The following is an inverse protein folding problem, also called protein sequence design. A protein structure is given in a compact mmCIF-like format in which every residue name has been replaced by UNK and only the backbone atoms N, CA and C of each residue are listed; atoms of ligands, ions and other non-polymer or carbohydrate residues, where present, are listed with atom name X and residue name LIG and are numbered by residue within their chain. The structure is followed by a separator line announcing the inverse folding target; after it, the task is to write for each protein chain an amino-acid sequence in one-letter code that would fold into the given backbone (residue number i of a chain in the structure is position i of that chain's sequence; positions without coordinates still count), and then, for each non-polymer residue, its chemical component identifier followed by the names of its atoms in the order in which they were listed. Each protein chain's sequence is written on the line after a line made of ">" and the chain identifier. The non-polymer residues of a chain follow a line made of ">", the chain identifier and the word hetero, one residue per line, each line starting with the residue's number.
data_IF_729352679678
#
_entry.id   IF_729352679678
#
_cell.length_a   1.000
_cell.length_b   1.000
_cell.length_c   1.000
_cell.angle_alpha   90.00
_cell.angle_beta   90.00
_cell.angle_gamma   90.00
#
_symmetry.space_group_name_H-M   'P 1'
#
loop_
_entity.id
_entity.type
_entity.pdbx_description
1 polymer ?
#
# COMPACT_ATOMS: atom_id res chain seq x y z
N UNK A 1 14.01 10.66 -28.78
CA UNK A 1 12.98 9.51 -27.84
C UNK A 1 13.53 10.05 -26.25
N UNK A 2 12.01 10.48 -25.84
CA UNK A 2 12.12 10.86 -24.43
C UNK A 2 13.38 9.48 -23.58
N UNK A 3 13.89 10.04 -22.21
CA UNK A 3 14.11 9.18 -21.59
C UNK A 3 13.33 8.12 -21.13
N UNK A 4 11.99 8.38 -20.63
CA UNK A 4 11.16 7.53 -20.34
C UNK A 4 10.62 6.34 -21.29
N UNK A 5 10.55 6.88 -22.73
CA UNK A 5 10.28 5.83 -23.49
C UNK A 5 11.32 5.14 -23.77
N UNK A 6 12.80 5.06 -23.22
CA UNK A 6 14.30 3.97 -23.31
C UNK A 6 13.76 3.33 -22.00
N UNK A 7 13.68 3.61 -20.77
CA UNK A 7 13.19 3.10 -19.78
C UNK A 7 12.10 2.03 -20.20
N UNK A 8 10.97 2.63 -20.44
CA UNK A 8 9.92 1.43 -20.83
C UNK A 8 9.93 0.48 -21.30
N UNK A 9 11.04 0.96 -22.73
CA UNK A 9 11.20 -0.40 -23.67
C UNK A 9 12.09 -1.56 -23.33
N UNK A 10 13.02 -0.71 -22.21
CA UNK A 10 13.93 -1.72 -21.90
C UNK A 10 13.62 -2.51 -20.20
N UNK A 11 12.88 -1.98 -19.36
CA UNK A 11 12.52 -2.49 -18.11
C UNK A 11 11.24 -1.73 -17.49
N UNK A 12 10.19 -2.37 -18.24
CA UNK A 12 8.80 -1.77 -18.22
C UNK A 12 8.26 -2.02 -16.61
N UNK A 13 8.86 -2.62 -16.22
CA UNK A 13 8.86 -3.37 -14.53
C UNK A 13 9.29 -2.76 -13.47
N UNK A 14 10.13 -1.61 -14.03
CA UNK A 14 11.16 -1.04 -13.33
C UNK A 14 10.50 -0.30 -11.84
N UNK A 15 10.35 -0.74 -10.82
CA UNK A 15 9.34 -0.19 -9.83
C UNK A 15 9.84 1.14 -9.23
N UNK A 16 10.99 1.07 -9.15
CA UNK A 16 11.03 3.11 -8.92
C UNK A 16 11.29 3.55 -10.24
N UNK A 17 11.35 3.66 -11.25
CA UNK A 17 11.25 4.35 -12.62
C UNK A 17 9.69 4.69 -12.71
N UNK A 18 8.88 3.37 -12.57
CA UNK A 18 7.17 3.78 -12.36
C UNK A 18 7.03 4.47 -11.35
N UNK A 19 7.35 4.74 -10.36
CA UNK A 19 7.43 5.32 -8.75
C UNK A 19 7.60 7.04 -9.28
N UNK A 20 8.77 7.18 -10.05
CA UNK A 20 9.00 8.57 -10.64
C UNK A 20 8.42 9.13 -11.50
N UNK A 21 7.82 8.24 -12.24
CA UNK A 21 6.74 8.85 -13.38
C UNK A 21 5.45 9.03 -12.85
N UNK A 22 5.56 8.16 -12.07
CA UNK A 22 3.76 8.53 -11.26
C UNK A 22 3.88 10.08 -10.60
N UNK A 23 5.15 9.92 -10.07
CA UNK A 23 5.20 11.31 -9.58
C UNK A 23 5.11 12.51 -10.47
N UNK A 24 5.85 12.22 -11.63
CA UNK A 24 5.56 13.08 -12.63
C UNK A 24 4.57 13.39 -13.16
N UNK A 25 3.31 12.47 -13.02
CA UNK A 25 2.28 12.69 -13.85
C UNK A 25 1.14 13.47 -12.35
N UNK A 26 1.30 13.32 -11.35
CA UNK A 26 0.70 14.17 -10.07
C UNK A 26 0.19 15.66 -10.34
N UNK A 27 -0.54 16.04 -10.07
CA UNK A 27 -1.28 17.23 -10.18
C UNK A 27 -0.21 18.26 -9.46
N UNK A 28 0.71 18.00 -8.62
CA UNK A 28 1.12 19.22 -8.12
C UNK A 28 2.66 19.10 -8.76
N UNK A 29 3.04 18.39 -10.10
CA UNK A 29 3.70 18.91 -11.07
C UNK A 29 3.25 19.18 -12.49
N UNK A 30 3.07 18.14 -13.22
CA UNK A 30 2.90 18.21 -14.81
C UNK A 30 1.28 17.12 -15.38
N UNK A 31 0.60 16.67 -13.91
CA UNK A 31 -0.49 16.06 -14.43
C UNK A 31 -1.81 16.17 -13.54
N UNK A 32 -2.37 15.31 -13.37
CA UNK A 32 -3.74 15.38 -13.22
C UNK A 32 -4.01 14.08 -11.98
N UNK A 33 -4.84 13.68 -11.10
CA UNK A 33 -5.05 12.88 -10.67
C UNK A 33 -5.55 11.92 -11.99
N UNK A 34 -6.38 12.05 -12.61
CA UNK A 34 -6.75 10.69 -13.64
C UNK A 34 -6.01 10.59 -14.75
N UNK A 35 -4.77 11.34 -14.79
CA UNK A 35 -3.61 10.76 -15.36
C UNK A 35 -2.14 9.85 -14.65
N UNK A 36 -2.50 10.07 -13.79
CA UNK A 36 -1.44 10.10 -12.35
C UNK A 36 -2.43 8.20 -12.41
N UNK A 37 -3.37 7.90 -12.24
CA UNK A 37 -4.15 6.65 -11.93
C UNK A 37 -4.18 6.16 -13.14
N UNK A 38 -4.44 6.70 -14.77
CA UNK A 38 -4.35 6.04 -15.91
C UNK A 38 -2.69 5.69 -16.20
N UNK A 39 -1.88 6.62 -15.60
CA UNK A 39 -0.44 5.98 -15.58
C UNK A 39 0.08 4.68 -15.46
N UNK A 40 -0.43 4.75 -14.12
CA UNK A 40 0.11 3.47 -13.31
C UNK A 40 -1.01 2.22 -13.64
N UNK A 41 -2.14 2.22 -14.11
CA UNK A 41 -3.13 1.68 -14.28
C UNK A 41 -3.05 0.53 -15.64
N UNK A 42 -2.10 1.36 -16.69
CA UNK A 42 -1.55 1.00 -17.83
C UNK A 42 -0.19 0.06 -17.33
N UNK A 43 0.52 0.86 -16.62
CA UNK A 43 1.87 -0.14 -16.07
C UNK A 43 1.50 -1.55 -15.54
N UNK A 44 0.57 -1.18 -14.97
CA UNK A 44 0.01 -2.17 -13.99
C UNK A 44 -0.68 -3.58 -14.80
N UNK A 45 -1.71 -3.18 -16.11
CA UNK A 45 -2.20 -4.09 -17.12
C UNK A 45 -1.08 -4.88 -18.05
N UNK A 46 -0.03 -4.36 -18.03
CA UNK A 46 1.40 -4.54 -18.91
C UNK A 46 2.00 -5.30 -17.86
N UNK A 47 2.17 -5.51 -16.76
CA UNK A 47 3.07 -6.36 -15.79
C UNK A 47 2.41 -7.58 -15.41
N UNK A 48 3.49 -8.37 -15.39
CA UNK A 48 3.26 -10.15 -15.20
C UNK A 48 2.49 -10.26 -13.71
N UNK A 49 2.08 -11.10 -13.16
CA UNK A 49 1.47 -11.38 -12.30
C UNK A 49 2.89 -11.57 -11.28
N UNK A 50 2.07 -11.30 -9.64
CA UNK A 50 3.81 -10.78 -9.05
C UNK A 50 4.69 -9.95 -9.07
N UNK A 51 4.06 -8.75 -10.02
CA UNK A 51 4.41 -7.48 -10.16
C UNK A 51 4.74 -6.57 -9.16
N UNK A 52 5.46 -6.22 -8.37
CA UNK A 52 5.01 -4.85 -7.40
C UNK A 52 4.60 -3.49 -7.51
N UNK A 53 4.46 -3.45 -8.86
CA UNK A 53 3.74 -2.27 -9.70
C UNK A 53 2.64 -2.53 -8.72
N UNK A 54 1.16 -2.97 -8.55
CA UNK A 54 0.12 -2.77 -8.00
C UNK A 54 0.40 -2.23 -6.45
N UNK A 55 1.41 -2.13 -5.68
CA UNK A 55 1.51 -1.38 -4.31
C UNK A 55 1.71 -0.22 -4.89
N UNK A 56 2.45 0.48 -6.13
CA UNK A 56 1.95 1.70 -6.57
C UNK A 56 0.83 2.36 -6.59
N UNK A 57 -0.01 2.07 -6.46
CA UNK A 57 -1.70 2.66 -6.95
C UNK A 57 -2.04 2.70 -5.45
N UNK A 58 -1.22 2.27 -4.30
CA UNK A 58 -1.69 2.71 -3.08
C UNK A 58 -0.86 3.89 -2.84
N UNK A 59 0.68 4.27 -3.52
CA UNK A 59 0.45 5.71 -3.60
C UNK A 59 -0.05 6.54 -3.93
N UNK A 60 -0.24 6.26 -5.73
CA UNK A 60 -1.61 7.27 -6.40
C UNK A 60 -2.57 7.45 -5.68
N UNK A 61 -3.18 6.60 -4.80
CA UNK A 61 -4.39 7.24 -3.93
C UNK A 61 -4.02 7.97 -2.52
N UNK A 62 -2.85 7.64 -2.10
CA UNK A 62 -2.47 8.47 -1.11
C UNK A 62 -1.88 10.23 -1.93
N UNK A 63 -1.15 9.81 -3.06
CA UNK A 63 -1.00 11.42 -3.57
C UNK A 63 -2.59 12.18 -3.79
N UNK A 64 -3.50 11.22 -4.27
CA UNK A 64 -5.22 12.05 -4.39
C UNK A 64 -4.86 12.39 -3.45
N UNK A 65 -5.45 11.63 -2.04
CA UNK A 65 -5.95 11.72 -0.77
C UNK A 65 -5.21 13.18 -0.08
N UNK A 66 -4.10 13.34 0.05
CA UNK A 66 -3.48 14.20 0.85
C UNK A 66 -3.30 15.95 -0.25
N UNK A 67 -3.86 15.31 -1.39
CA UNK A 67 -3.79 16.41 -2.03
C UNK A 67 -5.31 17.26 -1.53
N UNK A 68 -6.12 16.22 -1.76
CA UNK A 68 -7.25 16.89 -1.82
C UNK A 68 -8.02 17.26 -0.43
N UNK A 69 -6.89 16.80 0.24
CA UNK A 69 -7.22 16.62 1.77
C UNK A 69 -8.31 15.85 2.14
N UNK A 70 -8.80 14.60 1.39
CA UNK A 70 -10.01 13.78 1.53
C UNK A 70 -10.11 13.37 2.94
N UNK A 71 -11.18 13.01 3.44
CA UNK A 71 -11.88 12.48 4.50
C UNK A 71 -11.13 11.11 4.55
N UNK A 72 -10.52 10.39 6.05
CA UNK A 72 -10.42 9.32 6.12
C UNK A 72 -10.94 8.13 5.41
N UNK A 73 -12.61 8.40 5.45
CA UNK A 73 -13.23 7.18 4.92
C UNK A 73 -12.94 7.22 3.26
N UNK A 74 -12.33 7.99 2.36
CA UNK A 74 -12.15 8.00 1.17
C UNK A 74 -11.07 6.54 1.26
N UNK A 75 -10.52 5.95 2.02
CA UNK A 75 -9.50 4.40 2.08
C UNK A 75 -10.65 3.67 1.93
N UNK A 76 -11.80 3.92 2.02
CA UNK A 76 -12.62 2.90 2.41
C UNK A 76 -13.29 2.49 0.85
N UNK A 77 -13.20 3.48 0.06
CA UNK A 77 -13.74 3.54 -1.23
C UNK A 77 -14.04 1.98 -2.10
N UNK A 78 -14.67 1.71 -3.24
CA UNK A 78 -14.61 0.28 -3.42
C UNK A 78 -13.18 0.39 -4.29
N UNK A 79 -12.83 1.22 -5.12
CA UNK A 79 -11.66 1.37 -6.01
C UNK A 79 -10.46 0.76 -5.40
N UNK A 80 -10.28 1.72 -3.98
CA UNK A 80 -9.29 1.43 -3.25
C UNK A 80 -9.03 -0.06 -2.72
N UNK A 81 -10.34 -0.66 -2.48
CA UNK A 81 -10.30 -2.17 -1.82
C UNK A 81 -9.75 -3.11 -2.98
N UNK A 82 -10.37 -2.92 -4.08
CA UNK A 82 -9.57 -3.54 -5.65
C UNK A 82 -8.36 -3.28 -5.58
N UNK A 83 -7.79 -1.86 -5.45
CA UNK A 83 -6.56 -1.81 -5.82
C UNK A 83 -5.18 -2.63 -4.44
N UNK A 84 -6.08 -2.81 -3.11
CA UNK A 84 -5.47 -3.56 -2.15
C UNK A 84 -5.02 -5.11 -2.10
N UNK A 85 -6.60 -5.34 -2.64
CA UNK A 85 -6.69 -7.12 -3.14
C UNK A 85 -5.84 -7.24 -4.21
N UNK A 86 -5.56 -6.64 -5.18
CA UNK A 86 -4.54 -6.80 -6.14
C UNK A 86 -3.54 -6.87 -5.49
N UNK A 87 -2.78 -5.91 -4.97
CA UNK A 87 -1.60 -5.93 -4.19
C UNK A 87 -1.60 -6.87 -3.29
N UNK A 88 -2.04 -7.02 -2.62
CA UNK A 88 -1.82 -8.27 -1.97
C UNK A 88 -1.82 -9.48 -3.07
N UNK A 89 -2.14 -9.82 -3.74
CA UNK A 89 -2.01 -11.43 -4.77
C UNK A 89 -0.66 -11.06 -5.77
N UNK A 90 -0.80 -9.75 -5.51
CA UNK A 90 0.82 -9.81 -6.69
C UNK A 90 2.23 -9.97 -5.27
N UNK A 91 2.02 -9.42 -4.10
CA UNK A 91 2.83 -9.29 -3.59
C UNK A 91 2.74 -11.32 -2.93
N UNK A 92 2.34 -11.57 -2.76
CA UNK A 92 2.41 -13.13 -2.67
C UNK A 92 3.04 -13.87 -3.54
N UNK A 93 2.41 -13.57 -5.03
CA UNK A 93 3.67 -14.13 -5.56
C UNK A 93 4.95 -13.25 -6.25
N UNK A 94 5.14 -12.86 -5.65
CA UNK A 94 6.17 -11.64 -5.89
C UNK A 94 7.62 -12.39 -5.39
N UNK A 95 8.72 -12.15 -6.01
CA UNK A 95 9.82 -13.10 -6.03
C UNK A 95 10.36 -11.85 -4.45
N UNK A 96 10.66 -12.91 -3.64
CA UNK A 96 11.45 -12.68 -1.97
C UNK A 96 12.46 -12.13 -2.07
N UNK A 97 13.62 -12.34 -3.16
CA UNK A 97 14.45 -11.75 -3.40
C UNK A 97 14.25 -10.13 -3.52
N UNK A 98 13.49 -10.06 -4.27
CA UNK A 98 13.09 -8.26 -4.98
C UNK A 98 13.53 -7.18 -4.07
N UNK A 99 14.07 -6.30 -4.72
CA UNK A 99 15.26 -5.08 -3.62
C UNK A 99 14.13 -4.24 -3.41
N UNK A 100 12.80 -4.58 -4.03
CA UNK A 100 11.59 -2.68 -3.82
C UNK A 100 10.90 -3.76 -2.84
N UNK A 101 10.91 -4.99 -2.26
CA UNK A 101 9.90 -5.94 -1.85
C UNK A 101 9.48 -5.11 -0.43
N UNK A 102 10.28 -4.77 0.70
CA UNK A 102 9.82 -3.38 1.65
C UNK A 102 9.20 -2.53 1.51
N UNK A 103 9.62 -1.97 0.19
CA UNK A 103 8.96 -0.36 -0.07
C UNK A 103 7.09 -0.96 -0.22
N UNK A 104 7.36 -1.83 -0.99
CA UNK A 104 5.97 -2.62 -1.89
C UNK A 104 4.73 -2.92 -0.33
N UNK A 105 5.92 -3.76 0.73
CA UNK A 105 5.00 -4.04 2.11
C UNK A 105 4.57 -2.77 2.79
N UNK A 106 5.56 -1.83 2.96
CA UNK A 106 5.06 -0.33 3.83
C UNK A 106 3.53 -0.07 2.53
N UNK A 107 3.93 0.15 1.53
CA UNK A 107 2.37 0.57 0.80
C UNK A 107 1.35 -0.01 1.03
N UNK A 108 1.55 -1.26 0.99
CA UNK A 108 0.21 -2.14 1.71
C UNK A 108 -0.27 -2.44 3.05
N UNK A 109 1.19 -2.17 4.55
CA UNK A 109 0.82 -2.24 5.34
C UNK A 109 -0.08 -0.69 5.76
N UNK A 110 0.61 0.49 5.05
CA UNK A 110 -0.45 1.54 5.15
C UNK A 110 -1.56 2.06 4.89
N UNK A 111 -2.09 1.33 3.19
CA UNK A 111 -3.25 1.22 2.95
C UNK A 111 -4.12 0.30 3.44
N UNK A 112 -3.76 -0.82 3.96
CA UNK A 112 -4.94 -1.56 4.54
C UNK A 112 -4.97 -0.97 6.04
N UNK A 113 -4.16 -0.52 6.84
CA UNK A 113 -4.53 0.12 7.92
C UNK A 113 -5.71 1.52 7.79
N UNK A 114 -5.20 2.28 6.64
CA UNK A 114 -6.20 3.51 6.32
C UNK A 114 -7.72 3.11 5.84
N UNK A 115 -7.93 1.53 5.28
CA UNK A 115 -8.66 0.98 4.75
C UNK A 115 -9.60 0.50 6.38
N UNK A 116 -9.21 0.16 7.13
CA UNK A 116 -9.86 -0.58 8.39
C UNK A 116 -9.77 -1.97 8.21
N UNK A 117 -8.63 -2.40 7.33
CA UNK A 117 -8.02 -4.06 7.32
C UNK A 117 -6.52 -4.03 7.98
N UNK A 118 -7.00 -3.52 9.58
CA UNK A 118 -5.72 -4.10 10.23
C UNK A 118 -5.08 -5.66 10.49
N UNK A 119 -6.10 -6.66 10.32
CA UNK A 119 -5.48 -7.91 10.69
C UNK A 119 -4.78 -8.24 9.32
N UNK A 120 -5.24 -7.93 8.37
CA UNK A 120 -4.08 -8.32 7.19
C UNK A 120 -2.80 -7.32 7.17
N UNK A 121 -2.75 -5.96 7.46
CA UNK A 121 -1.95 -4.73 7.60
C UNK A 121 -1.00 -5.27 8.65
N UNK A 122 -1.28 -5.92 9.65
CA UNK A 122 -0.23 -6.59 10.88
C UNK A 122 0.85 -7.39 10.49
N UNK A 123 0.43 -8.28 9.59
CA UNK A 123 1.36 -9.27 8.85
C UNK A 123 2.34 -8.24 8.26
N UNK A 124 2.29 -7.00 7.64
CA UNK A 124 3.00 -6.52 6.90
C UNK A 124 3.86 -5.78 7.66
N UNK A 125 3.47 -5.13 8.96
CA UNK A 125 4.15 -4.76 10.04
C UNK A 125 5.17 -5.72 10.87
N UNK A 126 4.79 -6.87 10.72
CA UNK A 126 5.93 -8.10 11.18
C UNK A 126 6.96 -8.73 10.56
N UNK A 127 6.50 -7.89 9.17
CA UNK A 127 7.85 -8.30 8.24
C UNK A 127 8.21 -7.19 7.49
N UNK A 128 8.21 -5.94 7.86
CA UNK A 128 8.85 -4.77 7.80
C UNK A 128 9.21 -4.65 9.46
N UNK A 129 9.48 -5.20 10.84
CA UNK A 129 10.10 -4.89 11.96
C UNK A 129 10.09 -3.90 12.51
N UNK A 130 11.54 -2.95 12.41
CA UNK A 130 12.08 -2.45 12.74
C UNK A 130 12.34 -1.09 11.27
N UNK A 131 11.75 -1.60 10.31
CA UNK A 131 12.26 -1.03 8.83
C UNK A 131 11.14 0.22 8.90
N UNK A 132 11.43 1.41 8.59
CA UNK A 132 10.37 2.53 8.44
C UNK A 132 10.98 2.53 6.89
N UNK A 133 9.87 2.09 5.84
CA UNK A 133 9.87 2.93 4.56
C UNK A 133 9.46 3.67 4.15
N UNK A 134 9.05 3.75 2.57
CA UNK A 134 7.61 4.61 1.91
C UNK A 134 6.71 4.03 2.60
N UNK A 135 5.25 4.75 3.05
CA UNK A 135 5.41 6.22 2.66
C UNK A 135 5.54 6.74 4.03
N UNK A 136 6.03 6.38 4.97
CA UNK A 136 6.23 7.23 6.45
C UNK A 136 7.79 8.14 6.35
N UNK A 137 7.96 8.30 4.86
CA UNK A 137 9.35 9.17 4.63
C UNK A 137 8.97 10.40 4.72
N UNK A 138 7.27 10.61 4.35
CA UNK A 138 6.90 11.84 4.39
C UNK A 138 6.18 12.55 4.98
N UNK A 139 6.30 12.21 6.42
CA UNK A 139 5.97 12.31 7.07
C UNK A 139 6.70 13.07 8.35
N UNK A 140 6.29 13.96 9.43
CA UNK A 140 7.06 15.09 9.80
C UNK A 140 7.63 14.46 10.60
N UNK A 141 7.68 13.78 11.36
CA UNK A 141 7.90 12.33 12.18
C UNK A 141 7.81 11.18 11.76
N UNK A 142 8.48 10.48 10.71
CA UNK A 142 7.96 8.60 10.42
C UNK A 142 7.73 8.00 11.13
N UNK A 143 9.07 8.18 12.15
CA UNK A 143 9.05 7.02 13.02
C UNK A 143 7.76 6.80 14.45
N UNK A 144 7.50 8.44 14.60
CA UNK A 144 5.94 8.31 15.59
C UNK A 144 4.98 7.83 14.19
N UNK A 145 5.21 8.37 13.17
CA UNK A 145 3.72 8.00 11.93
C UNK A 145 3.64 6.32 11.97
N UNK A 146 4.99 5.89 11.77
CA UNK A 146 4.98 4.67 11.57
C UNK A 146 4.00 3.86 12.74
N UNK A 147 5.03 4.02 14.33
CA UNK A 147 4.42 3.05 15.14
C UNK A 147 3.44 3.49 15.25
N UNK A 148 2.65 4.66 15.41
CA UNK A 148 1.22 5.03 15.15
C UNK A 148 -0.07 4.42 14.28
N UNK A 149 0.38 3.96 13.44
CA UNK A 149 -0.42 2.94 12.30
C UNK A 149 0.20 1.83 12.52
N UNK A 150 0.84 1.77 13.01
CA UNK A 150 1.35 0.06 13.43
C UNK A 150 0.57 -0.28 14.58
N UNK A 151 0.18 0.78 15.44
CA UNK A 151 -0.71 0.28 16.90
C UNK A 151 -2.01 0.39 16.26
N UNK A 152 -2.45 1.93 15.47
CA UNK A 152 -3.87 1.23 14.91
C UNK A 152 -4.16 -0.17 14.31
N UNK A 153 -3.33 -0.88 13.36
CA UNK A 153 -3.56 -1.95 13.13
C UNK A 153 -3.86 -3.30 14.26
N UNK A 154 -3.23 -3.08 15.05
CA UNK A 154 -3.30 -3.73 15.94
C UNK A 154 -4.68 -4.08 16.94
N UNK A 155 -5.20 -2.79 17.36
CA UNK A 155 -6.05 -2.41 17.93
C UNK A 155 -7.15 -3.10 16.92
N UNK A 156 -7.28 -2.68 15.64
CA UNK A 156 -8.21 -3.20 14.86
C UNK A 156 -8.02 -4.58 14.60
N UNK A 157 -7.17 -5.45 14.71
CA UNK A 157 -6.84 -6.95 14.39
C UNK A 157 -7.62 -7.40 16.18
N UNK A 158 -7.19 -6.92 17.37
CA UNK A 158 -8.10 -7.44 18.54
C UNK A 158 -9.44 -7.37 18.59
N UNK A 159 -9.91 -6.21 18.15
CA UNK A 159 -11.51 -6.25 17.80
C UNK A 159 -11.98 -6.56 17.34
N UNK A 160 -11.23 -7.14 16.29
CA UNK A 160 -11.78 -8.12 14.97
C UNK A 160 -11.89 -9.66 15.31
N UNK A 161 -10.65 -10.30 16.62
CA UNK A 161 -11.15 -11.58 17.24
C UNK A 161 -12.59 -11.35 17.94
N UNK A 162 -13.32 -12.61 17.70
CA UNK A 162 -14.26 -13.34 18.49
C UNK A 162 -14.07 -12.96 19.92
N UNK A 163 -15.26 -12.41 20.26
CA UNK A 163 -14.70 -12.86 22.09
C UNK A 163 -14.43 -14.06 22.21
N UNK A 164 -13.63 -14.78 22.63
CA UNK A 164 -13.16 -16.12 22.82
C UNK A 164 -13.93 -16.52 24.17
N UNK A 165 -14.80 -17.14 23.61
CA UNK A 165 -15.65 -18.30 24.68
C UNK A 165 -15.51 -17.99 26.33
N UNK A 166 -15.77 -17.24 27.03
CA UNK A 166 -16.08 -17.12 28.09
C UNK A 166 -17.39 -18.31 28.54
N UNK A 167 -17.11 -19.10 27.90
CA UNK A 167 -18.38 -20.68 28.60
C UNK A 167 -17.77 -20.61 30.33
N UNK A 168 -18.54 -20.16 31.21
CA UNK A 168 -18.30 -20.82 32.54
C UNK A 168 -17.88 -22.21 32.79
N UNK A 169 -17.16 -22.52 33.20
CA UNK A 169 -17.01 -24.02 33.18
C UNK A 169 -18.70 -24.54 33.60
N UNK A 170 -19.61 -25.47 33.38
CA UNK A 170 -19.74 -26.54 33.70
C UNK A 170 -19.13 -27.45 35.00
N UNK A 171 -19.53 -26.64 35.63
CA UNK A 171 -18.98 -27.88 37.43
C UNK A 171 -19.46 -28.85 36.97
N UNK A 172 -18.82 -29.71 36.60
CA UNK A 172 -19.36 -31.45 37.01
C UNK A 172 -19.72 -31.79 38.40
N UNK A 173 -21.11 -32.28 38.61
CA UNK A 173 -21.28 -32.96 40.05
C UNK A 173 -21.13 -34.72 39.26
#
# INVERSE_FOLDING_TARGET
>A
RTLWAEIAARAPQHYSANGRALQYWCQKWHGSHALMHQFIDSAIAAAPHGSLLTALKIEAFREEFVRDKAPDDAWKRPDVAVALDAALADLAAADPAHPRLVEARGWLAYGLTKAGRGPEAVEFYRALGHTVPAPWIHFDDPIAGFIGLRATAVLEMLDARPAAANAPGAGSR
#
